data_IF_516406745163
#
_entry.id   IF_516406745163
#
_cell.length_a   1.000
_cell.length_b   1.000
_cell.length_c   1.000
_cell.angle_alpha   90.00
_cell.angle_beta   90.00
_cell.angle_gamma   90.00
#
_symmetry.space_group_name_H-M   'P 1'
#
loop_
_entity.id
_entity.type
_entity.pdbx_description
1 polymer ?
#
# COMPACT_ATOMS: atom_id res chain seq x y z
N UNK A 1 -15.59 8.80 9.78
CA UNK A 1 -15.05 8.67 8.53
C UNK A 1 -16.20 9.21 7.33
N UNK A 2 -16.31 9.73 6.31
CA UNK A 2 -17.15 9.80 5.19
C UNK A 2 -16.80 8.69 4.36
N UNK A 3 -18.20 7.97 3.88
CA UNK A 3 -18.03 6.85 2.85
C UNK A 3 -18.47 7.69 1.55
N UNK A 4 -17.87 7.33 0.86
CA UNK A 4 -18.08 7.92 -0.86
C UNK A 4 -17.69 7.10 -2.08
N UNK A 5 -18.36 7.28 -3.16
CA UNK A 5 -18.31 6.14 -4.36
C UNK A 5 -17.58 6.92 -5.24
N UNK A 6 -16.74 6.34 -6.32
CA UNK A 6 -16.85 7.04 -7.59
C UNK A 6 -16.46 6.03 -8.45
N UNK A 7 -17.35 6.45 -9.56
CA UNK A 7 -17.80 5.63 -10.82
C UNK A 7 -16.57 6.21 -11.53
N UNK A 8 -16.58 5.23 -12.66
CA UNK A 8 -16.03 5.37 -13.83
C UNK A 8 -16.22 4.76 -14.49
N UNK A 9 -16.75 4.88 -15.95
CA UNK A 9 -17.57 3.54 -16.79
C UNK A 9 -18.31 2.52 -15.63
N UNK A 10 -17.72 1.33 -15.99
CA UNK A 10 -18.37 -0.06 -14.68
C UNK A 10 -17.78 -0.03 -13.74
N UNK A 11 -16.36 0.40 -13.69
CA UNK A 11 -16.12 0.14 -12.05
C UNK A 11 -16.62 1.49 -11.07
N UNK A 12 -16.24 0.94 -9.97
CA UNK A 12 -17.32 1.98 -8.41
C UNK A 12 -16.60 1.39 -7.46
N UNK A 13 -15.63 2.62 -7.14
CA UNK A 13 -14.70 2.52 -6.08
C UNK A 13 -15.18 3.10 -4.82
N UNK A 14 -15.39 2.25 -3.65
CA UNK A 14 -15.96 2.85 -2.21
C UNK A 14 -14.42 3.37 -1.85
N UNK A 15 -14.45 4.42 -1.15
CA UNK A 15 -13.71 5.31 -0.40
C UNK A 15 -13.74 5.96 1.07
N UNK A 16 -13.07 6.50 1.61
CA UNK A 16 -13.39 6.55 3.30
C UNK A 16 -12.76 8.26 3.29
N UNK A 17 -13.17 8.93 3.48
CA UNK A 17 -12.15 10.29 3.84
C UNK A 17 -12.57 11.12 5.49
N UNK A 18 -11.80 11.33 6.14
CA UNK A 18 -11.77 11.54 7.40
C UNK A 18 -10.50 13.25 7.47
N UNK A 19 -11.48 13.84 8.09
CA UNK A 19 -11.14 15.25 8.02
C UNK A 19 -11.17 15.98 6.55
N UNK A 20 -11.16 17.08 5.94
CA UNK A 20 -11.48 18.81 5.52
C UNK A 20 -10.94 18.04 4.15
N UNK A 21 -9.52 18.33 4.59
CA UNK A 21 -7.80 17.87 3.96
C UNK A 21 -7.02 17.12 4.05
N UNK A 22 -7.05 15.98 3.15
CA UNK A 22 -5.98 14.56 3.48
C UNK A 22 -4.70 14.88 3.68
N UNK A 23 -4.15 14.31 4.11
CA UNK A 23 -2.62 14.44 4.27
C UNK A 23 -2.11 12.80 4.04
N UNK A 24 -2.79 11.84 4.45
CA UNK A 24 -2.09 10.93 4.38
C UNK A 24 -3.18 9.85 3.27
N UNK A 25 -2.64 9.15 2.41
CA UNK A 25 -3.58 7.87 1.78
C UNK A 25 -3.51 6.46 2.19
N UNK A 26 -4.33 5.74 2.69
CA UNK A 26 -4.40 4.05 3.10
C UNK A 26 -5.03 3.37 1.89
N UNK A 27 -4.45 2.05 1.57
CA UNK A 27 -4.98 1.41 0.14
C UNK A 27 -4.64 0.23 0.86
N UNK A 28 -5.96 -0.54 0.49
CA UNK A 28 -5.65 -2.42 0.36
C UNK A 28 -6.20 -2.77 -0.62
N UNK A 29 -6.52 -3.46 -1.14
CA UNK A 29 -7.14 -4.71 -1.97
C UNK A 29 -6.97 -3.99 -3.18
N UNK A 30 -5.33 -3.86 -3.87
CA UNK A 30 -4.96 -3.76 -5.14
C UNK A 30 -4.77 -5.31 -5.60
N UNK A 31 -4.92 -6.26 -5.38
CA UNK A 31 -4.83 -7.40 -5.96
C UNK A 31 -5.54 -8.64 -5.34
N UNK A 32 -6.63 -9.24 -5.46
CA UNK A 32 -7.63 -10.14 -4.96
C UNK A 32 -7.14 -11.38 -4.50
N UNK A 33 -5.89 -11.88 -4.52
CA UNK A 33 -4.92 -12.78 -3.60
C UNK A 33 -4.41 -12.43 -2.44
N UNK A 34 -4.40 -11.25 -2.06
CA UNK A 34 -4.22 -10.66 -1.26
C UNK A 34 -4.86 -10.15 -0.39
N UNK A 35 -6.63 -10.86 -0.29
CA UNK A 35 -7.27 -10.37 0.53
C UNK A 35 -7.42 -10.43 2.28
N UNK A 36 -6.42 -11.33 2.49
CA UNK A 36 -6.15 -11.35 3.88
C UNK A 36 -5.84 -10.35 4.67
N UNK A 37 -5.02 -9.76 4.36
CA UNK A 37 -4.81 -8.31 4.62
C UNK A 37 -5.63 -7.16 4.86
N UNK A 38 -6.53 -6.89 4.08
CA UNK A 38 -7.82 -5.92 3.54
C UNK A 38 -8.56 -5.56 4.82
N UNK A 39 -9.06 -6.96 5.67
CA UNK A 39 -9.92 -6.87 7.10
C UNK A 39 -8.70 -5.97 8.15
N UNK A 40 -7.48 -6.79 8.15
CA UNK A 40 -6.48 -5.83 9.47
C UNK A 40 -6.67 -4.86 9.37
N UNK A 41 -6.22 -4.15 8.07
CA UNK A 41 -6.03 -2.65 7.59
C UNK A 41 -7.47 -1.50 8.05
N UNK A 42 -8.36 -2.35 7.50
CA UNK A 42 -9.87 -1.91 7.91
C UNK A 42 -10.07 -1.93 9.49
N UNK A 43 -10.10 -2.94 10.05
CA UNK A 43 -10.19 -2.53 11.30
C UNK A 43 -8.95 -1.84 12.25
N UNK A 44 -7.74 -1.60 11.57
CA UNK A 44 -6.81 -0.60 11.80
C UNK A 44 -7.23 0.91 11.75
N UNK A 45 -7.79 1.03 10.72
CA UNK A 45 -8.03 2.21 10.12
C UNK A 45 -9.52 2.61 11.53
N UNK A 46 -10.20 1.83 11.48
CA UNK A 46 -11.30 2.19 12.59
C UNK A 46 -10.42 2.25 13.93
N UNK A 47 -9.96 1.51 14.33
CA UNK A 47 -9.13 1.69 15.69
C UNK A 47 -8.60 3.07 16.13
N UNK A 48 -7.71 3.11 15.18
CA UNK A 48 -6.84 4.35 14.63
C UNK A 48 -7.35 5.68 14.13
N UNK A 49 -8.64 5.90 14.54
CA UNK A 49 -9.00 6.79 13.42
C UNK A 49 -9.01 7.87 14.07
N UNK A 50 -9.69 8.11 15.18
CA UNK A 50 -8.67 9.38 15.77
C UNK A 50 -7.46 10.23 16.24
N UNK A 51 -6.22 8.80 15.64
CA UNK A 51 -4.54 9.01 15.85
C UNK A 51 -4.11 9.93 14.41
N UNK A 52 -4.56 8.80 13.62
CA UNK A 52 -4.35 9.62 12.17
C UNK A 52 -4.32 10.55 11.89
N UNK A 53 -3.59 11.46 11.24
CA UNK A 53 -3.68 12.67 10.49
C UNK A 53 -5.09 12.68 9.47
N UNK A 54 -5.48 13.22 9.22
CA UNK A 54 -6.33 13.69 8.01
C UNK A 54 -6.42 12.85 6.60
N UNK A 55 -7.34 11.71 6.54
CA UNK A 55 -6.86 10.90 5.52
C UNK A 55 -7.67 10.52 4.65
N UNK A 56 -7.35 10.04 3.17
CA UNK A 56 -8.39 9.50 2.76
C UNK A 56 -7.98 7.46 2.43
N UNK A 57 -9.17 6.70 2.52
CA UNK A 57 -9.06 5.38 2.52
C UNK A 57 -9.19 5.03 1.68
N UNK A 58 -8.83 4.32 0.49
CA UNK A 58 -9.58 3.27 0.16
C UNK A 58 -9.70 1.48 0.12
N UNK A 59 -10.11 1.34 0.46
CA UNK A 59 -10.44 -0.41 0.94
C UNK A 59 -10.09 -1.23 0.16
N UNK A 60 -10.72 -1.06 -1.31
CA UNK A 60 -10.50 -2.07 -2.20
C UNK A 60 -9.62 -1.50 -3.87
N UNK A 61 -8.94 -1.31 -4.13
CA UNK A 61 -8.53 -0.24 -4.84
C UNK A 61 -8.99 -1.12 -6.42
N UNK A 62 -8.84 -2.82 -6.27
CA UNK A 62 -9.74 -3.64 -7.54
C UNK A 62 -10.51 -4.25 -6.83
N UNK A 63 -11.74 -3.99 -6.64
CA UNK A 63 -13.50 -4.73 -6.00
C UNK A 63 -13.62 -5.98 -7.18
N UNK A 64 -13.21 -5.70 -8.34
CA UNK A 64 -13.28 -7.41 -8.97
C UNK A 64 -12.44 -8.40 -8.76
N UNK A 65 -10.82 -7.95 -8.85
CA UNK A 65 -9.59 -8.78 -8.52
C UNK A 65 -10.42 -8.89 -7.02
N UNK A 66 -10.70 -8.50 -6.06
CA UNK A 66 -10.82 -8.99 -4.44
C UNK A 66 -12.04 -9.80 -4.77
N UNK A 67 -13.35 -9.41 -5.15
CA UNK A 67 -14.26 -10.31 -5.23
C UNK A 67 -13.66 -11.95 -6.51
N UNK A 68 -13.14 -12.16 -7.37
CA UNK A 68 -12.41 -13.08 -7.45
C UNK A 68 -11.53 -13.99 -7.15
N UNK A 69 -10.88 -13.05 -6.15
CA UNK A 69 -9.50 -13.89 -5.18
C UNK A 69 -8.82 -14.17 -6.24
N UNK A 70 -8.15 -13.09 -6.99
CA UNK A 70 -7.65 -13.61 -8.42
C UNK A 70 -6.32 -12.23 -8.14
N UNK A 71 -5.21 -12.37 -8.58
CA UNK A 71 -4.18 -10.60 -8.92
C UNK A 71 -4.47 -10.03 -9.53
N UNK A 72 -5.24 -10.70 -10.99
CA UNK A 72 -5.74 -9.96 -12.12
C UNK A 72 -7.33 -9.26 -11.70
N UNK A 73 -7.77 -8.57 -12.45
CA UNK A 73 -8.81 -8.12 -12.08
C UNK A 73 -10.18 -8.67 -13.42
N UNK A 74 -11.23 -8.48 -13.33
CA UNK A 74 -12.05 -8.83 -14.16
C UNK A 74 -11.90 -9.07 -15.37
N UNK A 75 -11.00 -7.93 -16.35
CA UNK A 75 -10.76 -8.01 -17.40
C UNK A 75 -9.36 -8.56 -17.60
N UNK A 76 -8.67 -9.19 -16.78
CA UNK A 76 -7.45 -9.94 -16.58
C UNK A 76 -6.45 -9.06 -16.78
N UNK A 77 -6.23 -8.03 -15.85
CA UNK A 77 -5.15 -7.16 -15.83
C UNK A 77 -4.63 -7.17 -14.21
N UNK A 78 -3.42 -7.24 -14.74
CA UNK A 78 -2.78 -6.48 -12.78
C UNK A 78 -2.98 -5.22 -13.13
N UNK A 79 -3.73 -4.38 -12.35
CA UNK A 79 -4.35 -2.93 -12.18
C UNK A 79 -2.97 -2.54 -11.64
N UNK A 80 -2.06 -2.90 -10.95
CA UNK A 80 -0.91 -2.29 -9.78
C UNK A 80 0.32 -2.61 -11.03
N UNK A 81 -0.23 -2.50 -12.16
CA UNK A 81 0.91 -2.50 -14.06
C UNK A 81 0.38 -1.49 -14.52
N UNK A 82 -0.90 -0.79 -14.24
CA UNK A 82 -1.98 0.25 -15.24
C UNK A 82 -2.00 1.47 -14.40
N UNK A 83 -0.91 1.99 -13.67
CA UNK A 83 -1.40 3.90 -13.35
C UNK A 83 -0.68 4.73 -14.06
N UNK A 84 -1.27 4.28 -15.35
CA UNK A 84 -0.98 5.67 -16.40
C UNK A 84 -1.74 7.05 -17.00
N UNK A 85 -1.58 7.99 -17.64
CA UNK A 85 -2.36 9.07 -17.77
C UNK A 85 -3.26 8.77 -18.85
N UNK A 86 -3.35 7.66 -19.86
CA UNK A 86 -3.82 7.37 -20.75
C UNK A 86 -4.21 5.89 -20.41
N UNK A 87 -4.33 5.24 -19.15
CA UNK A 87 -4.72 3.96 -18.69
C UNK A 87 -6.51 4.02 -18.69
N UNK A 88 -6.37 2.56 -19.95
CA UNK A 88 -7.90 2.20 -20.44
C UNK A 88 -8.74 1.42 -19.26
N UNK A 89 -8.06 0.95 -18.18
CA UNK A 89 -8.01 0.03 -17.09
C UNK A 89 -9.48 1.30 -16.19
N UNK A 90 -10.28 0.77 -15.90
CA UNK A 90 -11.90 1.61 -15.26
C UNK A 90 -11.40 2.02 -14.01
N UNK A 91 -10.90 0.89 -12.92
CA UNK A 91 -10.60 0.60 -11.61
C UNK A 91 -9.59 1.87 -11.74
N UNK A 92 -8.24 1.49 -12.10
CA UNK A 92 -6.98 2.65 -11.95
C UNK A 92 -7.67 3.79 -12.62
N UNK A 93 -8.61 4.32 -13.30
CA UNK A 93 -9.27 5.47 -14.17
C UNK A 93 -9.68 5.95 -12.96
N UNK A 94 -10.77 5.32 -12.01
CA UNK A 94 -11.75 5.31 -10.80
C UNK A 94 -10.97 6.01 -9.54
N UNK A 95 -9.23 4.92 -9.24
CA UNK A 95 -8.62 5.27 -8.35
C UNK A 95 -8.09 6.77 -8.70
N UNK A 96 -7.17 7.12 -9.83
CA UNK A 96 -6.16 8.33 -10.25
C UNK A 96 -7.35 9.26 -10.07
N UNK A 97 -8.63 9.18 -10.32
CA UNK A 97 -9.69 10.44 -10.51
C UNK A 97 -10.37 10.90 -8.94
N UNK A 98 -9.77 9.61 -7.96
CA UNK A 98 -9.95 10.03 -6.51
C UNK A 98 -9.00 11.21 -5.91
N UNK A 99 -7.83 10.73 -6.85
CA UNK A 99 -6.91 11.29 -5.79
C UNK A 99 -5.81 12.56 -6.95
N UNK A 100 -6.31 12.67 -8.24
CA UNK A 100 -5.79 13.46 -8.71
C UNK A 100 -5.47 14.91 -8.51
N UNK A 101 -6.67 15.34 -7.92
CA UNK A 101 -6.85 16.84 -7.17
C UNK A 101 -6.17 17.34 -5.72
N UNK A 102 -5.13 16.19 -5.03
CA UNK A 102 -4.50 16.33 -3.49
C UNK A 102 -3.37 16.15 -3.82
N UNK A 103 -3.27 16.75 -2.41
CA UNK A 103 -1.72 17.15 -1.88
C UNK A 103 -1.64 16.31 -0.61
N UNK A 104 -0.62 15.23 -0.83
CA UNK A 104 -0.60 14.16 0.21
C UNK A 104 1.10 13.99 0.77
N UNK A 105 1.00 13.99 1.86
CA UNK A 105 2.59 13.68 2.24
C UNK A 105 2.71 12.32 2.49
N UNK A 106 1.64 11.29 2.55
CA UNK A 106 2.31 9.88 3.00
C UNK A 106 1.15 9.33 2.43
N UNK A 107 1.43 8.16 1.44
CA UNK A 107 0.71 7.36 0.87
C UNK A 107 1.45 5.92 1.99
N UNK A 108 0.28 5.15 2.46
CA UNK A 108 1.08 3.46 2.67
C UNK A 108 -0.07 2.38 1.84
N UNK A 109 0.14 1.61 1.39
CA UNK A 109 -0.52 0.51 0.73
C UNK A 109 -0.17 -0.92 0.95
N UNK A 110 -0.86 -1.27 1.39
CA UNK A 110 -1.00 -2.24 2.50
C UNK A 110 -1.20 -3.81 1.15
N UNK A 111 -0.06 -4.57 0.75
CA UNK A 111 0.23 -5.70 0.26
C UNK A 111 0.24 -6.59 0.75
N UNK A 112 0.15 -8.02 0.56
CA UNK A 112 0.74 -9.74 0.93
C UNK A 112 1.44 -10.19 -0.31
N UNK A 113 2.43 -10.41 0.65
CA UNK A 113 2.92 -12.18 -0.13
C UNK A 113 2.78 -13.30 -0.26
N UNK A 114 2.32 -14.01 -0.79
CA UNK A 114 1.28 -15.20 -0.69
C UNK A 114 3.07 -16.45 -0.62
N UNK A 115 4.14 -15.86 -0.99
CA UNK A 115 5.49 -16.70 -1.22
C UNK A 115 6.20 -16.84 0.06
N UNK A 116 6.39 -15.58 0.31
CA UNK A 116 7.03 -15.14 1.39
C UNK A 116 6.83 -15.41 2.87
N UNK A 117 7.36 -15.67 3.81
CA UNK A 117 7.31 -16.00 5.17
C UNK A 117 7.71 -14.42 6.21
N UNK A 118 8.29 -14.08 5.88
CA UNK A 118 9.20 -13.12 6.40
C UNK A 118 8.15 -11.59 5.87
N UNK A 119 8.36 -10.53 7.03
CA UNK A 119 7.47 -9.18 6.66
C UNK A 119 8.62 -8.42 6.05
N UNK A 120 8.21 -7.40 4.82
CA UNK A 120 9.05 -6.25 4.59
C UNK A 120 8.43 -5.52 3.76
N UNK A 121 8.94 -4.26 3.84
CA UNK A 121 8.49 -3.12 3.47
C UNK A 121 9.10 -2.00 2.30
N UNK A 122 9.01 -1.92 0.93
CA UNK A 122 9.24 -0.60 0.20
C UNK A 122 8.79 0.67 0.56
N UNK A 123 9.91 1.85 1.08
CA UNK A 123 9.90 3.28 1.22
C UNK A 123 10.28 4.11 0.06
N UNK A 124 9.24 4.85 -0.77
CA UNK A 124 10.23 5.43 -1.39
C UNK A 124 9.55 6.82 -1.29
N UNK A 125 10.37 7.93 -2.23
CA UNK A 125 10.44 9.12 -2.37
C UNK A 125 10.46 10.24 -1.13
N UNK A 126 10.11 9.69 0.21
CA UNK A 126 10.27 10.80 1.30
C UNK A 126 11.50 10.37 1.70
N UNK A 127 11.97 10.72 3.26
CA UNK A 127 12.94 10.38 4.15
C UNK A 127 13.26 9.26 4.29
N UNK A 128 14.96 8.52 3.76
CA UNK A 128 15.30 7.19 4.43
C UNK A 128 15.00 7.37 5.85
N UNK A 129 14.24 6.42 6.24
CA UNK A 129 14.11 5.54 7.66
C UNK A 129 15.24 5.08 8.88
N UNK A 130 16.18 4.29 7.42
CA UNK A 130 17.06 3.50 7.95
C UNK A 130 18.55 4.28 9.47
N UNK A 131 18.18 3.76 10.15
CA UNK A 131 19.15 3.66 11.25
C UNK A 131 18.52 4.88 12.26
N UNK A 132 17.14 5.29 11.95
CA UNK A 132 16.41 5.61 12.88
C UNK A 132 15.64 4.85 13.68
N UNK A 133 14.99 5.59 14.91
CA UNK A 133 14.65 5.25 16.49
C UNK A 133 13.28 4.34 15.38
N UNK A 134 12.39 4.99 15.20
CA UNK A 134 11.25 4.66 14.29
C UNK A 134 11.53 3.00 13.88
N UNK A 135 12.36 2.89 12.77
CA UNK A 135 12.99 1.76 11.97
C UNK A 135 13.01 0.49 12.95
N UNK A 136 13.92 0.87 13.80
CA UNK A 136 14.48 -0.08 15.33
C UNK A 136 13.39 -0.56 15.78
N UNK A 137 12.42 0.06 16.00
CA UNK A 137 10.94 -0.27 16.98
C UNK A 137 9.72 -0.64 16.35
N UNK A 138 9.88 -0.60 14.99
CA UNK A 138 9.26 -1.32 13.74
C UNK A 138 9.65 -2.99 14.01
N UNK A 139 11.68 -2.99 13.53
CA UNK A 139 11.63 -4.11 13.20
C UNK A 139 11.73 -5.31 14.81
N UNK A 140 11.77 -4.73 15.63
CA UNK A 140 11.92 -4.76 17.11
C UNK A 140 10.77 -5.57 17.28
N UNK A 141 9.63 -4.96 16.86
CA UNK A 141 7.92 -5.10 17.02
C UNK A 141 7.74 -6.49 16.28
N UNK A 142 7.84 -6.60 15.13
CA UNK A 142 8.14 -7.23 14.52
C UNK A 142 8.83 -8.98 14.58
N UNK A 143 9.94 -8.75 14.86
CA UNK A 143 10.59 -10.13 15.85
C UNK A 143 9.85 -10.70 17.02
N UNK A 144 9.23 -9.78 17.71
CA UNK A 144 8.59 -9.53 19.04
C UNK A 144 7.26 -10.74 18.92
N UNK A 145 6.41 -10.33 17.48
CA UNK A 145 5.39 -11.37 16.98
C UNK A 145 5.98 -12.68 16.53
N UNK A 146 7.15 -12.43 16.44
CA UNK A 146 7.89 -13.87 16.00
C UNK A 146 7.76 -13.95 14.76
N UNK A 147 7.56 -13.14 13.87
CA UNK A 147 7.98 -12.92 12.19
C UNK A 147 8.64 -12.23 11.83
N UNK A 148 9.73 -13.25 10.64
CA UNK A 148 10.80 -13.00 10.31
C UNK A 148 10.66 -11.46 9.57
N UNK A 149 12.26 -11.22 8.90
CA UNK A 149 12.22 -9.93 8.22
C UNK A 149 13.01 -10.39 7.08
N UNK A 150 12.63 -9.71 5.92
CA UNK A 150 13.53 -10.64 4.82
C UNK A 150 14.40 -9.76 4.28
N UNK A 151 15.32 -10.93 4.36
CA UNK A 151 17.19 -10.59 4.10
C UNK A 151 17.18 -11.46 2.73
N UNK A 152 17.69 -10.80 1.70
CA UNK A 152 17.81 -10.84 0.04
C UNK A 152 16.80 -10.33 -0.92
N UNK A 153 15.87 -10.99 -2.08
CA UNK A 153 15.79 -10.50 -3.59
C UNK A 153 14.35 -10.51 -3.25
N UNK A 154 13.67 -10.03 -3.19
CA UNK A 154 11.93 -9.66 -4.11
C UNK A 154 11.49 -10.44 -5.05
N UNK A 155 10.79 -11.22 -5.22
CA UNK A 155 10.64 -11.60 -6.74
C UNK A 155 11.81 -11.54 -7.29
N UNK A 156 12.74 -12.34 -7.83
CA UNK A 156 13.74 -12.08 -8.80
C UNK A 156 13.49 -12.31 -9.91
N UNK A 157 11.51 -12.71 -10.55
CA UNK A 157 11.13 -13.04 -11.79
C UNK A 157 10.62 -11.64 -12.58
N UNK A 158 10.31 -10.74 -11.38
CA UNK A 158 9.46 -9.60 -12.29
C UNK A 158 11.00 -8.50 -11.86
N UNK A 159 10.42 -7.84 -13.53
CA UNK A 159 11.09 -7.30 -13.87
C UNK A 159 10.84 -5.54 -13.14
N UNK A 160 10.03 -5.07 -11.92
CA UNK A 160 9.81 -4.63 -11.57
C UNK A 160 10.23 -4.24 -9.94
N UNK A 161 10.22 -5.67 -9.93
CA UNK A 161 10.70 -6.08 -8.95
C UNK A 161 12.37 -6.56 -8.69
N UNK A 162 12.97 -7.45 -7.61
CA UNK A 162 14.07 -7.93 -7.59
C UNK A 162 15.13 -7.29 -7.33
N UNK A 163 14.67 -6.75 -5.85
CA UNK A 163 15.25 -5.61 -5.14
C UNK A 163 16.11 -6.14 -3.72
N UNK A 164 17.49 -6.22 -3.15
CA UNK A 164 17.74 -6.45 -2.25
C UNK A 164 17.04 -5.69 -0.82
N UNK A 165 16.83 -6.66 0.23
CA UNK A 165 16.03 -6.26 1.55
C UNK A 165 17.02 -6.73 2.46
N UNK A 166 16.86 -5.51 3.24
CA UNK A 166 17.89 -5.44 4.59
C UNK A 166 17.18 -5.72 5.77
N UNK A 167 17.09 -6.67 6.82
CA UNK A 167 16.30 -6.73 7.54
C UNK A 167 14.67 -5.89 7.11
N UNK A 168 14.12 -6.39 6.52
CA UNK A 168 12.74 -6.24 5.97
C UNK A 168 12.36 -4.92 5.52
N UNK A 169 13.49 -4.37 4.97
CA UNK A 169 13.86 -2.64 4.10
C UNK A 169 14.03 -2.72 3.17
N UNK A 170 13.36 -1.88 2.42
CA UNK A 170 13.97 -1.37 0.97
C UNK A 170 13.51 0.24 1.22
N UNK A 171 14.98 1.01 0.98
CA UNK A 171 14.55 2.29 0.22
C UNK A 171 14.67 2.84 -0.90
N UNK A 172 13.91 3.57 -1.67
CA UNK A 172 14.12 3.98 -3.34
C UNK A 172 13.97 5.76 -2.94
N UNK A 173 14.92 6.05 -3.13
CA UNK A 173 15.23 7.38 -2.88
C UNK A 173 14.61 8.61 -3.93
N UNK A 174 14.32 9.40 -3.96
CA UNK A 174 13.62 10.84 -4.83
C UNK A 174 14.41 10.64 -5.85
N UNK A 175 15.51 10.39 -6.25
CA UNK A 175 16.46 9.99 -7.81
C UNK A 175 16.27 8.82 -8.27
N UNK A 176 15.66 8.23 -7.13
CA UNK A 176 15.30 6.71 -8.38
C UNK A 176 13.71 6.91 -8.86
N UNK A 177 13.05 8.01 -8.54
CA UNK A 177 12.21 7.99 -9.69
C UNK A 177 12.25 8.36 -11.11
N UNK A 178 12.64 7.09 -11.49
CA UNK A 178 11.87 7.32 -13.17
C UNK A 178 10.63 7.20 -13.42
N UNK A 179 10.79 8.12 -14.43
CA UNK A 179 9.37 7.89 -15.93
C UNK A 179 8.48 6.83 -14.81
N UNK A 180 6.87 6.59 -14.43
CA UNK A 180 6.23 5.22 -14.07
C UNK A 180 6.69 4.43 -15.15
N UNK A 181 7.63 3.45 -15.14
CA UNK A 181 7.79 2.37 -16.61
C UNK A 181 6.83 1.25 -16.17
N UNK A 182 6.26 0.89 -14.73
CA UNK A 182 5.66 -0.72 -14.48
C UNK A 182 4.66 -0.10 -14.46
N UNK A 183 3.76 1.45 -14.05
CA UNK A 183 2.38 1.29 -14.16
C UNK A 183 2.18 1.42 -12.93
N UNK A 184 3.06 1.32 -11.81
CA UNK A 184 2.85 1.69 -10.15
C UNK A 184 2.10 3.20 -9.76
N UNK A 185 1.18 2.45 -8.87
CA UNK A 185 0.42 3.77 -8.36
C UNK A 185 1.20 4.82 -7.43
N UNK A 186 2.16 3.99 -6.76
CA UNK A 186 2.94 5.25 -5.75
C UNK A 186 4.22 6.15 -6.78
N UNK A 187 4.59 5.76 -7.68
CA UNK A 187 5.46 5.88 -8.92
C UNK A 187 4.77 7.01 -9.87
N UNK A 188 3.47 6.50 -10.21
CA UNK A 188 2.53 7.50 -10.81
C UNK A 188 2.55 8.89 -9.53
N UNK A 189 1.70 8.24 -8.64
CA UNK A 189 1.49 9.61 -7.87
C UNK A 189 2.43 10.50 -7.36
N UNK A 190 3.58 10.44 -6.98
CA UNK A 190 4.53 10.70 -6.86
C UNK A 190 5.13 11.57 -7.97
N UNK A 191 5.27 11.22 -9.28
CA UNK A 191 5.68 11.79 -10.56
C UNK A 191 4.62 12.74 -10.84
N UNK A 192 3.06 12.86 -10.17
CA UNK A 192 1.97 13.94 -10.43
C UNK A 192 2.37 14.85 -9.18
N UNK A 193 3.03 14.96 -8.46
CA UNK A 193 3.39 15.19 -6.78
C UNK A 193 2.20 15.51 -6.24
N UNK A 194 0.92 14.21 -6.46
CA UNK A 194 0.03 14.04 -5.49
C UNK A 194 0.73 13.19 -4.56
N UNK A 195 1.38 12.59 -4.00
CA UNK A 195 1.93 12.13 -2.74
C UNK A 195 3.44 12.51 -2.69
N UNK A 196 3.85 12.82 -1.45
CA UNK A 196 5.66 12.91 -1.74
C UNK A 196 6.60 11.52 -0.79
N UNK A 197 5.30 10.59 -0.58
CA UNK A 197 6.33 9.57 0.08
C UNK A 197 5.13 8.17 -0.05
N UNK A 198 5.72 7.44 -0.87
CA UNK A 198 5.01 5.80 -0.65
C UNK A 198 5.89 4.78 0.36
N UNK A 199 4.72 4.12 0.99
CA UNK A 199 5.63 2.59 2.02
C UNK A 199 4.32 1.98 1.39
N UNK A 200 4.80 0.72 1.03
CA UNK A 200 4.28 -0.43 0.90
C UNK A 200 4.77 -1.77 1.68
N UNK A 201 3.65 -1.92 2.57
CA UNK A 201 4.13 -3.41 3.46
C UNK A 201 3.65 -4.35 2.41
N UNK A 202 4.18 -5.28 2.88
CA UNK A 202 4.33 -6.12 2.12
C UNK A 202 4.12 -8.02 3.65
N UNK A 203 2.78 -8.35 3.56
CA UNK A 203 2.45 -8.97 4.68
C UNK A 203 2.70 -10.57 4.42
N UNK A 204 3.21 -11.46 5.02
CA UNK A 204 3.60 -12.79 4.59
C UNK A 204 1.74 -13.09 4.61
N UNK A 205 1.66 -13.47 3.66
CA UNK A 205 0.59 -14.51 3.06
C UNK A 205 -0.13 -15.39 3.76
N UNK A 206 0.74 -16.07 4.22
CA UNK A 206 0.80 -17.22 4.80
C UNK A 206 0.09 -17.11 6.79
N UNK A 207 0.55 -15.94 6.75
CA UNK A 207 0.64 -15.84 8.66
C UNK A 207 -0.94 -15.99 8.77
N UNK A 208 -1.39 -16.78 10.10
CA UNK A 208 -2.57 -16.66 10.30
C UNK A 208 -3.39 -15.15 10.96
N UNK A 209 -4.21 -15.22 10.46
CA UNK A 209 -5.33 -14.06 10.59
C UNK A 209 -4.87 -12.85 12.14
N UNK A 210 -4.94 -13.42 13.26
CA UNK A 210 -5.12 -12.61 14.33
C UNK A 210 -3.11 -12.41 13.92
N UNK A 211 -2.12 -12.92 13.25
CA UNK A 211 -0.91 -12.01 13.07
C UNK A 211 -0.63 -11.21 12.26
N UNK A 212 -1.22 -11.33 11.09
CA UNK A 212 -2.06 -9.90 10.34
C UNK A 212 -2.37 -8.92 10.72
N UNK A 213 -3.77 -9.04 11.99
CA UNK A 213 -4.11 -8.23 12.60
C UNK A 213 -2.93 -7.48 13.45
N UNK A 214 -2.51 -7.91 14.40
CA UNK A 214 -1.36 -7.47 15.11
C UNK A 214 0.14 -6.84 14.26
N UNK A 215 0.73 -7.58 13.17
CA UNK A 215 1.40 -6.93 12.63
C UNK A 215 0.75 -5.49 11.31
N UNK A 216 -0.04 -5.20 11.11
CA UNK A 216 -0.89 -4.08 10.68
C UNK A 216 -1.31 -3.36 11.83
N UNK A 217 -1.16 -3.70 13.19
CA UNK A 217 -1.85 -2.62 13.93
C UNK A 217 -0.08 -1.88 13.84
N UNK A 218 1.20 -2.59 14.16
CA UNK A 218 2.54 -2.32 14.27
C UNK A 218 2.94 -1.75 13.84
N UNK A 219 2.27 -1.98 12.20
CA UNK A 219 2.74 -0.72 11.30
C UNK A 219 2.12 0.42 11.40
N UNK A 220 0.92 0.98 11.60
CA UNK A 220 0.24 1.91 11.77
C UNK A 220 0.75 2.62 13.25
N UNK A 221 0.90 2.34 14.08
CA UNK A 221 1.63 2.30 15.76
C UNK A 221 2.75 3.15 15.07
N UNK A 222 4.05 2.50 14.48
CA UNK A 222 5.50 2.92 14.45
C UNK A 222 5.62 3.87 13.06
N UNK A 223 4.58 3.63 11.68
CA UNK A 223 4.67 4.32 10.82
C UNK A 223 3.48 5.62 10.23
N UNK A 224 2.87 5.59 11.47
CA UNK A 224 1.40 6.62 10.89
C UNK A 224 0.71 7.51 11.90
N UNK A 225 1.10 6.98 12.73
CA UNK A 225 0.85 7.54 14.46
C UNK A 225 1.95 8.25 14.80
N UNK A 226 2.29 9.37 15.31
CA UNK A 226 3.40 10.06 15.86
C UNK A 226 3.01 10.40 17.37
#
# INVERSE_FOLDING_TARGET
>A
MEKKTKVFGTASIDYHVNGEIPELLILSGMHGDEIGVDKSVWDAVIKYEQNLPPFLFIPSVSPSATNLKTRINKDGVDINRNFFDDSKIEEARAVMEIVKNLRLNTMINFHEDPEYMDFYFYDGFGINIEGTSTLSALRQGVKQLGIGLLNGVDDPSDKALGYEFINGYRYFSPSSLKKNKYGMFGTWACSKRIINRSIVPEVPGRLPQPMKDRLVRLVFEKLLIS
#
